data_IF_524691707653
#
_entry.id   IF_524691707653
#
_cell.length_a   1.000
_cell.length_b   1.000
_cell.length_c   1.000
_cell.angle_alpha   90.00
_cell.angle_beta   90.00
_cell.angle_gamma   90.00
#
_symmetry.space_group_name_H-M   'P 1'
#
loop_
_entity.id
_entity.type
_entity.pdbx_description
1 polymer ?
#
# COMPACT_ATOMS: atom_id res chain seq x y z
N UNK A 1 21.39 -3.66 25.44
CA UNK A 1 20.27 -4.11 24.78
C UNK A 1 18.90 -3.22 25.03
N UNK A 2 19.16 -2.00 25.27
CA UNK A 2 18.43 -1.31 24.93
C UNK A 2 18.63 -0.48 23.38
N UNK A 3 19.90 0.01 23.69
CA UNK A 3 20.66 0.56 21.92
C UNK A 3 19.81 -0.66 20.70
N UNK A 4 19.67 -1.86 21.14
CA UNK A 4 19.00 -2.87 19.77
C UNK A 4 17.51 -2.64 19.42
N UNK A 5 17.25 -2.53 20.62
CA UNK A 5 15.88 -2.26 20.82
C UNK A 5 15.35 -0.99 20.04
N UNK A 6 16.12 0.24 20.24
CA UNK A 6 15.89 1.28 20.47
C UNK A 6 16.09 2.06 18.67
N UNK A 7 17.20 1.32 18.15
CA UNK A 7 17.40 1.19 16.37
C UNK A 7 16.95 0.24 15.88
N UNK A 8 16.10 -0.65 16.45
CA UNK A 8 14.66 -1.68 15.84
C UNK A 8 13.81 -0.99 16.01
N UNK A 9 13.52 -0.19 16.90
CA UNK A 9 12.42 0.84 17.64
C UNK A 9 12.52 2.03 16.04
N UNK A 10 13.27 2.49 16.33
CA UNK A 10 13.41 3.90 15.33
C UNK A 10 13.25 3.35 13.32
N UNK A 11 13.69 2.18 13.47
CA UNK A 11 13.70 1.40 11.96
C UNK A 11 12.29 1.22 12.07
N UNK A 12 11.78 1.48 12.66
CA UNK A 12 10.02 1.09 12.25
C UNK A 12 9.25 2.04 12.78
N UNK A 13 9.75 3.22 13.37
CA UNK A 13 9.47 4.45 12.29
C UNK A 13 9.92 5.18 11.18
N UNK A 14 10.57 4.78 10.61
CA UNK A 14 11.15 5.04 9.28
C UNK A 14 10.64 4.51 8.00
N UNK A 15 9.22 4.89 7.75
CA UNK A 15 9.17 4.25 6.40
C UNK A 15 10.22 5.00 5.17
N UNK A 16 10.50 3.55 4.84
CA UNK A 16 11.83 4.25 3.77
C UNK A 16 10.81 4.70 2.16
N UNK A 17 11.42 6.09 1.90
CA UNK A 17 11.03 6.40 0.65
C UNK A 17 11.42 5.62 -0.55
N UNK A 18 9.87 5.05 -1.00
CA UNK A 18 10.41 3.71 -2.16
C UNK A 18 10.18 5.15 -3.83
N UNK A 19 11.00 4.32 -4.64
CA UNK A 19 10.60 5.20 -5.43
C UNK A 19 10.59 4.13 -7.02
N UNK A 20 9.53 4.31 -7.84
CA UNK A 20 9.51 3.47 -8.94
C UNK A 20 9.71 4.69 -10.31
N UNK A 21 10.11 3.94 -11.30
CA UNK A 21 10.51 4.96 -12.88
C UNK A 21 10.71 6.43 -11.97
N UNK A 22 11.43 6.96 -11.30
CA UNK A 22 11.98 8.47 -10.89
C UNK A 22 10.78 8.82 -9.88
N UNK A 23 9.56 7.78 -9.95
CA UNK A 23 8.73 8.54 -8.83
C UNK A 23 8.75 8.16 -7.65
N UNK A 24 8.38 9.44 -6.93
CA UNK A 24 8.11 8.64 -5.18
C UNK A 24 6.67 7.96 -5.11
N UNK A 25 6.85 6.67 -4.08
CA UNK A 25 5.57 6.42 -3.91
C UNK A 25 5.17 6.82 -2.18
N UNK A 26 3.67 7.07 -2.42
CA UNK A 26 2.93 7.23 -0.76
C UNK A 26 3.56 5.73 -0.50
N UNK A 27 3.34 6.23 0.93
CA UNK A 27 2.92 4.92 1.95
C UNK A 27 2.36 4.07 1.75
N UNK A 28 1.52 2.77 1.83
CA UNK A 28 0.88 1.83 1.97
C UNK A 28 0.27 1.99 3.52
N UNK A 29 -1.44 2.56 2.82
CA UNK A 29 -2.14 2.86 4.48
C UNK A 29 -3.65 1.95 4.26
N UNK A 30 -4.06 2.02 5.09
CA UNK A 30 -5.62 1.54 4.86
C UNK A 30 -6.72 2.63 3.56
N UNK A 31 -5.89 3.83 4.16
CA UNK A 31 -6.72 4.85 2.86
C UNK A 31 -6.57 4.06 1.38
N UNK A 32 -4.94 4.02 1.34
CA UNK A 32 -4.42 3.38 -0.20
C UNK A 32 -5.10 2.05 -0.05
N UNK A 33 -5.27 1.15 0.77
CA UNK A 33 -6.10 -0.21 0.22
C UNK A 33 -7.39 0.09 0.33
N UNK A 34 -8.50 0.98 0.41
CA UNK A 34 -9.71 1.44 0.36
C UNK A 34 -10.17 2.09 -0.67
N UNK A 35 -8.75 2.31 -1.79
CA UNK A 35 -8.88 3.22 -3.07
C UNK A 35 -8.73 2.07 -4.12
N UNK A 36 -7.53 1.13 -3.15
CA UNK A 36 -7.32 -0.22 -4.24
C UNK A 36 -8.48 -1.27 -4.38
N UNK A 37 -8.87 -1.60 -3.03
CA UNK A 37 -10.31 -2.04 -3.56
C UNK A 37 -11.44 -1.57 -4.14
N UNK A 38 -11.44 -0.28 -4.07
CA UNK A 38 -12.40 0.06 -5.18
C UNK A 38 -12.04 0.54 -6.77
N UNK A 39 -11.15 0.55 -6.94
CA UNK A 39 -10.23 0.24 -8.44
C UNK A 39 -10.22 -1.42 -8.97
N UNK A 40 -10.39 -1.89 -8.16
CA UNK A 40 -10.55 -3.26 -8.48
C UNK A 40 -11.53 -4.23 -8.72
N UNK A 41 -11.88 -5.54 -9.52
CA UNK A 41 -12.23 -6.16 -9.55
C UNK A 41 -12.36 -7.43 -9.20
N UNK A 42 -13.20 -8.73 -9.35
CA UNK A 42 -12.84 -10.01 -8.83
C UNK A 42 -12.32 -10.78 -10.39
N UNK A 43 -12.34 -10.48 -11.33
CA UNK A 43 -11.87 -10.60 -13.11
C UNK A 43 -10.87 -9.94 -13.07
N UNK A 44 -9.85 -8.95 -12.59
CA UNK A 44 -8.57 -8.54 -13.10
C UNK A 44 -7.47 -9.22 -12.58
N UNK A 45 -6.73 -9.67 -13.08
CA UNK A 45 -5.23 -10.66 -13.11
C UNK A 45 -4.43 -9.45 -11.53
N UNK A 46 -3.45 -10.79 -11.18
CA UNK A 46 -2.61 -10.63 -10.38
C UNK A 46 -1.69 -9.55 -11.04
N UNK A 47 -1.74 -9.20 -12.26
CA UNK A 47 -0.31 -8.12 -12.79
C UNK A 47 -0.86 -7.05 -13.03
N UNK A 48 -2.47 -6.71 -13.09
CA UNK A 48 -3.66 -5.81 -12.94
C UNK A 48 -3.20 -5.47 -11.58
N UNK A 49 -3.14 -6.20 -10.50
CA UNK A 49 -3.11 -5.49 -9.11
C UNK A 49 -1.74 -4.91 -8.46
N UNK A 50 -0.70 -5.37 -9.24
CA UNK A 50 0.88 -4.92 -9.10
C UNK A 50 0.53 -3.57 -9.71
N UNK A 51 0.32 -3.02 -11.11
CA UNK A 51 -0.03 -2.11 -11.77
C UNK A 51 -0.46 -0.82 -11.10
N UNK A 52 -1.84 -1.46 -10.91
CA UNK A 52 -2.68 -0.83 -10.08
C UNK A 52 -2.32 0.19 -8.74
N UNK A 53 -1.77 -1.09 -7.94
CA UNK A 53 -1.01 -0.82 -6.63
C UNK A 53 0.28 0.75 -6.78
N UNK A 54 1.23 -0.19 -7.47
CA UNK A 54 2.18 0.87 -7.89
C UNK A 54 1.42 2.38 -8.51
N UNK A 55 0.86 2.64 -9.45
CA UNK A 55 0.23 3.75 -10.08
C UNK A 55 -0.25 4.57 -8.96
N UNK A 56 -1.72 4.02 -8.67
CA UNK A 56 -1.96 4.71 -7.36
C UNK A 56 -1.01 4.87 -6.14
N UNK A 57 0.05 4.56 -5.98
CA UNK A 57 0.83 5.42 -4.92
C UNK A 57 1.35 6.18 -5.62
N UNK A 58 1.58 6.19 -6.75
CA UNK A 58 2.62 7.35 -7.76
C UNK A 58 1.43 8.94 -7.57
N UNK A 59 0.40 8.62 -8.05
CA UNK A 59 -0.94 9.59 -8.13
C UNK A 59 -0.71 10.06 -6.73
N UNK A 60 -1.43 9.21 -5.35
CA UNK A 60 -1.28 9.45 -4.45
C UNK A 60 0.09 10.46 -3.75
N UNK A 61 1.12 10.42 -3.92
CA UNK A 61 2.46 10.95 -3.71
C UNK A 61 2.26 12.25 -4.54
N UNK A 62 2.15 12.09 -5.79
CA UNK A 62 1.14 13.68 -6.39
C UNK A 62 0.45 14.59 -6.46
N UNK A 63 -0.57 13.87 -6.31
CA UNK A 63 -1.94 14.90 -5.66
C UNK A 63 -3.15 13.52 -5.41
N UNK A 64 -2.61 13.77 -4.19
CA UNK A 64 -4.04 12.85 -3.07
C UNK A 64 -5.22 13.26 -3.97
N UNK A 65 -5.70 14.37 -3.83
CA UNK A 65 -7.06 14.87 -4.35
C UNK A 65 -7.57 14.55 -5.50
N UNK A 66 -6.57 14.36 -6.63
CA UNK A 66 -6.99 13.87 -8.00
C UNK A 66 -6.79 12.42 -8.16
N UNK A 67 -6.10 11.82 -7.43
CA UNK A 67 -5.97 10.40 -6.97
C UNK A 67 -6.96 9.87 -6.34
N UNK A 68 -7.74 9.99 -5.55
CA UNK A 68 -8.96 9.87 -5.13
C UNK A 68 -10.17 10.01 -6.07
N UNK A 69 -10.37 10.67 -6.46
CA UNK A 69 -11.38 11.47 -7.28
C UNK A 69 -10.94 10.32 -8.22
N UNK A 70 -10.10 10.44 -9.16
CA UNK A 70 -9.92 9.52 -10.08
C UNK A 70 -9.79 7.84 -9.79
N UNK A 71 -9.29 7.29 -8.59
CA UNK A 71 -10.16 5.88 -7.87
C UNK A 71 -11.74 5.91 -7.75
N UNK A 72 -12.79 6.64 -7.82
CA UNK A 72 -13.61 6.32 -7.53
C UNK A 72 -14.38 6.77 -9.36
N UNK A 73 -13.82 7.26 -10.28
CA UNK A 73 -13.98 6.98 -11.48
C UNK A 73 -13.14 5.36 -12.56
N UNK A 74 -14.20 4.59 -11.95
CA UNK A 74 -13.03 2.91 -11.75
C UNK A 74 -12.69 2.96 -13.86
N UNK A 75 -13.50 3.21 -14.98
CA UNK A 75 -13.51 3.15 -16.08
C UNK A 75 -12.51 4.14 -16.66
N UNK A 76 -12.23 5.62 -16.03
CA UNK A 76 -10.76 6.37 -16.43
C UNK A 76 -9.40 5.78 -15.84
N UNK A 77 -9.64 4.85 -14.59
CA UNK A 77 -8.84 4.43 -13.81
C UNK A 77 -8.16 4.09 -14.75
N UNK A 78 -8.72 2.50 -15.46
CA UNK A 78 -8.54 1.43 -15.76
C UNK A 78 -7.79 2.24 -17.78
N UNK A 79 -8.71 3.17 -17.81
CA UNK A 79 -8.02 3.74 -18.95
C UNK A 79 -6.31 4.37 -19.31
N UNK A 80 -6.60 5.02 -17.86
CA UNK A 80 -4.97 5.82 -18.04
C UNK A 80 -4.17 4.71 -17.20
N UNK A 81 -4.51 3.68 -16.83
CA UNK A 81 -3.25 2.51 -16.12
C UNK A 81 -3.20 2.12 -17.50
N UNK A 82 -3.47 1.61 -18.04
CA UNK A 82 -3.55 0.96 -19.94
C UNK A 82 -2.22 1.61 -20.61
N UNK A 83 -2.81 3.17 -20.36
CA UNK A 83 -1.67 3.88 -21.13
C UNK A 83 -0.53 3.86 -20.41
N UNK A 84 -0.51 4.10 -19.10
CA UNK A 84 0.46 4.30 -18.22
C UNK A 84 1.95 3.07 -18.56
N UNK A 85 1.06 1.87 -18.37
CA UNK A 85 1.50 0.53 -18.54
C UNK A 85 1.92 0.46 -20.00
N UNK A 86 1.68 0.80 -20.98
CA UNK A 86 2.03 0.75 -22.63
C UNK A 86 3.69 1.26 -22.50
N UNK A 87 3.58 2.05 -21.64
CA UNK A 87 5.40 2.51 -21.66
C UNK A 87 6.10 1.86 -21.03
N UNK A 88 5.75 0.39 -19.85
CA UNK A 88 6.75 -0.26 -19.10
C UNK A 88 6.67 -1.36 -19.96
N UNK A 89 8.74 -1.93 -19.30
CA UNK A 89 9.07 -3.31 -19.94
C UNK A 89 8.48 -4.55 -18.92
N UNK A 90 8.79 -5.34 -19.11
CA UNK A 90 9.19 -6.74 -18.09
C UNK A 90 9.92 -6.31 -16.85
N UNK A 91 10.95 -6.24 -17.37
CA UNK A 91 11.93 -5.44 -15.97
C UNK A 91 11.25 -4.71 -15.32
N UNK A 92 10.11 -3.37 -15.70
CA UNK A 92 9.62 -2.81 -14.64
C UNK A 92 8.24 -3.03 -14.21
N UNK A 93 8.18 -4.67 -14.53
CA UNK A 93 6.72 -5.09 -13.76
C UNK A 93 7.68 -6.34 -12.55
N UNK A 94 8.64 -6.70 -13.22
CA UNK A 94 9.72 -7.59 -12.00
C UNK A 94 9.52 -6.78 -10.40
N UNK A 95 10.48 -5.52 -10.90
CA UNK A 95 10.78 -4.53 -9.62
C UNK A 95 9.07 -3.80 -9.33
N UNK A 96 8.27 -3.67 -9.84
CA UNK A 96 7.14 -3.11 -9.36
C UNK A 96 6.32 -4.34 -8.22
N UNK A 97 6.47 -5.75 -8.92
CA UNK A 97 6.05 -7.02 -8.17
C UNK A 97 6.87 -6.94 -6.79
N UNK A 98 8.62 -6.65 -6.93
CA UNK A 98 9.73 -6.79 -5.69
C UNK A 98 8.74 -5.45 -4.35
N UNK A 99 8.42 -4.53 -4.80
CA UNK A 99 7.95 -3.19 -4.26
C UNK A 99 6.98 -3.71 -4.17
N UNK A 100 5.51 -3.63 -4.33
CA UNK A 100 3.87 -4.21 -3.96
C UNK A 100 4.58 -5.28 -3.06
N UNK A 101 5.08 -6.05 -3.25
CA UNK A 101 5.29 -7.43 -1.97
C UNK A 101 5.86 -6.83 -0.88
N UNK A 102 6.69 -6.28 -0.75
CA UNK A 102 7.25 -5.86 0.25
C UNK A 102 6.58 -5.02 1.30
N UNK A 103 5.72 -3.47 0.40
CA UNK A 103 4.83 -2.83 0.97
C UNK A 103 3.83 -3.22 1.75
N UNK A 104 3.10 -4.89 1.36
CA UNK A 104 1.97 -4.92 1.48
C UNK A 104 2.70 -5.90 2.51
N UNK A 105 3.87 -6.87 2.92
CA UNK A 105 4.30 -7.47 4.18
C UNK A 105 4.72 -6.75 4.95
N UNK A 106 5.24 -5.34 4.77
CA UNK A 106 5.81 -4.83 5.96
C UNK A 106 4.48 -4.34 6.70
N UNK A 107 3.07 -3.85 6.08
CA UNK A 107 1.71 -3.58 6.17
C UNK A 107 0.84 -4.55 7.15
N UNK A 108 1.39 -5.77 6.59
CA UNK A 108 0.93 -6.83 7.40
C UNK A 108 1.80 -6.94 9.05
N UNK A 109 2.98 -7.13 9.07
CA UNK A 109 3.51 -7.26 10.11
C UNK A 109 3.83 -6.32 10.97
N UNK A 110 3.28 -5.02 10.31
CA UNK A 110 3.24 -3.90 11.00
C UNK A 110 1.60 -3.86 12.07
N UNK A 111 0.83 -4.99 12.20
CA UNK A 111 -0.36 -5.26 12.84
C UNK A 111 0.13 -5.52 14.15
N UNK A 112 -0.21 -4.87 15.05
CA UNK A 112 0.25 -5.02 16.72
C UNK A 112 -1.13 -6.13 17.18
N UNK A 113 -1.11 -7.14 18.14
CA UNK A 113 -2.05 -7.82 18.65
C UNK A 113 -1.80 -7.20 20.01
N UNK A 114 -2.99 -6.42 20.29
CA UNK A 114 -3.46 -6.24 21.59
C UNK A 114 -3.70 -7.47 22.90
N UNK A 115 -2.70 -8.05 23.21
CA UNK A 115 -2.38 -8.48 24.82
C UNK A 115 -3.24 -8.38 25.85
N UNK A 116 -5.12 -8.83 25.95
CA UNK A 116 -5.61 -8.49 26.48
C UNK A 116 -4.71 -8.16 28.12
N UNK A 117 -5.32 -7.11 28.40
CA UNK A 117 -4.07 -7.27 30.19
C UNK A 117 -5.62 -8.00 31.25
N UNK A 118 -4.27 -8.89 32.36
CA UNK A 118 -5.04 -9.91 33.11
C UNK A 118 -5.94 -9.64 34.56
N UNK A 119 -5.85 -8.43 33.59
CA UNK A 119 -6.90 -7.70 35.34
C UNK A 119 -7.83 -7.00 35.08
N UNK A 120 -8.72 -7.04 33.39
CA UNK A 120 -9.87 -7.40 33.03
C UNK A 120 -10.96 -8.20 33.42
N UNK A 121 -11.49 -8.58 34.69
CA UNK A 121 -12.75 -9.51 34.74
C UNK A 121 -13.79 -9.17 34.16
N UNK A 122 -14.45 -10.04 33.73
CA UNK A 122 -16.00 -9.27 32.87
C UNK A 122 -17.19 -9.20 33.69
N UNK A 123 -16.93 -7.89 34.16
CA UNK A 123 -18.41 -7.65 35.00
C UNK A 123 -19.30 -7.02 34.13
N UNK A 124 -20.61 -8.03 33.89
CA UNK A 124 -21.55 -7.11 33.41
C UNK A 124 -22.54 -8.18 32.91
N UNK A 125 -23.17 -9.28 33.66
CA UNK A 125 -24.29 -9.58 33.28
C UNK A 125 -25.40 -8.85 34.23
N UNK A 126 -26.31 -7.62 34.27
CA UNK A 126 -27.06 -7.49 34.44
C UNK A 126 -28.69 -8.43 34.50
#
# INVERSE_FOLDING_TARGET
MSDILDEALNQSFINPSRVFDGKELAPYTEGSRLLLMQIRSDEDSSAYFVWAFIYLHILLKENRKEAISLAWNNELFKEKLLDWIGTKSETDREKATEICSQMVEEAARARVEVIPNPLESPEGKA
#
